data_IF_133786832241
#
_entry.id   IF_133786832241
#
_cell.length_a   1.000
_cell.length_b   1.000
_cell.length_c   1.000
_cell.angle_alpha   90.00
_cell.angle_beta   90.00
_cell.angle_gamma   90.00
#
_symmetry.space_group_name_H-M   'P 1'
#
loop_
_entity.id
_entity.type
_entity.pdbx_description
1 polymer ?
#
# COMPACT_ATOMS: atom_id res chain seq x y z
N UNK A 1 -13.11 -0.84 -10.22
CA UNK A 1 -13.00 0.72 -9.83
C UNK A 1 -14.43 0.99 -10.72
N UNK A 2 -14.42 1.12 -11.29
CA UNK A 2 -15.85 2.22 -12.38
C UNK A 2 -17.33 1.90 -12.15
N UNK A 3 -17.39 0.21 -11.21
CA UNK A 3 -19.06 0.68 -10.79
C UNK A 3 -19.12 1.23 -9.35
N UNK A 4 -17.97 1.38 -8.85
CA UNK A 4 -17.71 2.13 -7.09
C UNK A 4 -17.76 3.17 -7.26
N UNK A 5 -16.69 4.17 -8.41
CA UNK A 5 -16.86 5.28 -9.02
C UNK A 5 -18.37 5.92 -9.59
N UNK A 6 -19.19 5.22 -10.12
CA UNK A 6 -20.26 5.30 -10.87
C UNK A 6 -21.43 5.25 -9.35
N UNK A 7 -21.16 4.31 -8.59
CA UNK A 7 -21.83 4.35 -7.30
C UNK A 7 -21.62 5.39 -6.56
N UNK A 8 -20.61 6.40 -6.19
CA UNK A 8 -20.60 7.16 -5.48
C UNK A 8 -19.41 6.58 -4.48
N UNK A 9 -19.37 5.38 -4.68
CA UNK A 9 -19.17 4.72 -3.59
C UNK A 9 -17.41 4.91 -3.43
N UNK A 10 -16.50 5.13 -4.16
CA UNK A 10 -14.78 5.31 -4.27
C UNK A 10 -14.80 7.15 -4.98
N UNK A 11 -13.97 7.28 -4.45
CA UNK A 11 -13.19 8.52 -5.37
C UNK A 11 -12.42 8.26 -6.32
N UNK A 12 -12.91 9.33 -7.75
CA UNK A 12 -12.05 8.91 -8.78
C UNK A 12 -10.51 9.09 -8.34
N UNK A 13 -9.76 7.77 -9.52
CA UNK A 13 -8.24 7.94 -9.13
C UNK A 13 -7.92 7.69 -10.32
N UNK A 14 -6.26 7.67 -10.50
CA UNK A 14 -5.94 7.24 -11.48
C UNK A 14 -5.25 5.69 -11.07
N UNK A 15 -4.94 4.55 -11.71
CA UNK A 15 -4.22 3.37 -10.59
C UNK A 15 -2.98 3.15 -11.52
N UNK A 16 -1.98 2.66 -11.06
CA UNK A 16 -0.70 2.79 -12.05
C UNK A 16 -0.70 1.08 -11.62
N UNK A 17 -0.32 0.65 -11.86
CA UNK A 17 -0.18 -0.70 -12.08
C UNK A 17 1.07 -1.73 -12.79
N UNK A 18 1.92 -2.00 -11.61
CA UNK A 18 3.20 -2.57 -11.99
C UNK A 18 3.37 -3.84 -11.60
N UNK A 19 3.98 -4.81 -12.14
CA UNK A 19 4.25 -6.24 -11.93
C UNK A 19 5.12 -6.41 -10.73
N UNK A 20 5.92 -5.69 -9.83
CA UNK A 20 7.02 -5.70 -9.23
C UNK A 20 7.97 -6.43 -9.54
N UNK A 21 8.30 -7.08 -10.66
CA UNK A 21 9.29 -7.80 -10.57
C UNK A 21 10.48 -7.00 -11.44
N UNK A 22 11.25 -6.58 -11.03
CA UNK A 22 12.67 -6.32 -11.24
C UNK A 22 13.31 -6.76 -12.47
N UNK A 23 13.53 -7.99 -12.38
CA UNK A 23 14.36 -8.91 -13.30
C UNK A 23 13.82 -9.33 -14.82
N UNK A 24 11.88 -8.57 -14.98
CA UNK A 24 11.49 -8.21 -16.12
C UNK A 24 11.56 -6.75 -16.39
N UNK A 25 12.09 -6.16 -15.64
CA UNK A 25 11.50 -4.44 -16.29
C UNK A 25 12.78 -3.90 -16.92
N UNK A 26 12.92 -4.20 -18.08
CA UNK A 26 14.31 -3.95 -19.20
C UNK A 26 14.13 -1.85 -19.69
N UNK A 27 12.69 -1.39 -19.14
CA UNK A 27 12.37 -0.60 -19.86
C UNK A 27 13.45 0.66 -18.86
N UNK A 28 13.43 0.11 -17.58
CA UNK A 28 14.08 1.56 -16.82
C UNK A 28 15.87 1.00 -16.70
N UNK A 29 16.33 0.26 -17.46
CA UNK A 29 17.77 0.15 -17.36
C UNK A 29 18.35 0.95 -17.80
N UNK A 30 19.32 1.70 -17.83
CA UNK A 30 20.06 2.83 -18.12
C UNK A 30 21.15 1.77 -18.51
N UNK A 31 21.60 2.27 -19.70
CA UNK A 31 22.91 0.89 -20.49
C UNK A 31 24.15 1.26 -19.98
N UNK A 32 24.19 0.07 -19.44
CA UNK A 32 25.99 -0.11 -18.60
C UNK A 32 25.34 -0.13 -16.99
N UNK A 33 23.86 -0.30 -16.39
CA UNK A 33 23.96 -0.66 -15.30
C UNK A 33 23.53 -1.95 -15.53
N UNK A 34 24.39 -3.26 -15.48
CA UNK A 34 24.13 -4.85 -15.11
C UNK A 34 24.19 -5.29 -13.61
N UNK A 35 23.33 -4.84 -12.86
CA UNK A 35 22.57 -4.81 -11.51
C UNK A 35 21.91 -5.81 -11.29
N UNK A 36 22.27 -6.22 -10.34
CA UNK A 36 21.19 -7.74 -9.59
C UNK A 36 20.12 -6.18 -9.07
N UNK A 37 19.07 -6.59 -9.40
CA UNK A 37 18.15 -5.85 -8.37
C UNK A 37 18.01 -4.64 -8.05
N UNK A 38 17.44 -3.95 -8.70
CA UNK A 38 16.98 -2.29 -8.55
C UNK A 38 16.07 -2.53 -7.32
N UNK A 39 16.13 -1.71 -6.44
CA UNK A 39 15.36 -1.43 -5.21
C UNK A 39 13.58 -1.24 -5.82
N UNK A 40 12.56 -2.13 -5.36
CA UNK A 40 11.60 -1.72 -6.21
C UNK A 40 10.71 0.05 -5.62
N UNK A 41 11.10 0.39 -4.56
CA UNK A 41 11.18 1.34 -4.20
C UNK A 41 11.86 2.33 -5.08
N UNK A 42 13.13 2.29 -5.80
CA UNK A 42 13.39 3.49 -6.21
C UNK A 42 12.69 3.52 -7.54
N UNK A 43 12.34 2.70 -8.35
CA UNK A 43 11.01 2.50 -9.19
C UNK A 43 10.40 3.24 -8.99
N UNK A 44 9.37 3.07 -8.06
CA UNK A 44 8.21 3.75 -7.65
C UNK A 44 8.35 5.44 -7.31
N UNK A 45 9.48 5.20 -6.90
CA UNK A 45 9.48 6.76 -6.11
C UNK A 45 10.66 7.79 -7.02
N UNK A 46 11.11 7.17 -7.41
CA UNK A 46 12.14 8.10 -8.16
C UNK A 46 11.86 8.14 -9.90
N UNK A 47 11.27 7.15 -10.31
CA UNK A 47 11.12 7.16 -11.83
C UNK A 47 9.58 6.89 -11.96
N UNK A 48 8.76 6.03 -11.67
CA UNK A 48 7.45 5.94 -11.93
C UNK A 48 6.41 7.15 -11.30
N UNK A 49 6.69 7.45 -10.24
CA UNK A 49 5.83 8.42 -9.32
C UNK A 49 6.35 9.69 -10.19
N UNK A 50 7.20 10.51 -10.53
CA UNK A 50 7.59 11.50 -11.36
C UNK A 50 7.14 11.39 -12.57
N UNK A 51 7.30 10.56 -13.36
CA UNK A 51 6.23 10.24 -14.68
C UNK A 51 5.07 10.42 -14.97
N UNK A 52 4.45 9.97 -13.74
CA UNK A 52 3.27 9.39 -13.83
C UNK A 52 2.42 10.89 -13.08
N UNK A 53 3.32 11.96 -12.49
CA UNK A 53 3.25 13.36 -11.94
C UNK A 53 3.30 15.02 -12.93
N UNK A 54 4.56 14.00 -14.07
CA UNK A 54 4.84 15.01 -15.32
C UNK A 54 3.90 14.65 -16.46
N UNK A 55 2.83 13.56 -16.46
CA UNK A 55 2.41 13.12 -18.06
C UNK A 55 0.91 13.14 -17.32
N UNK A 56 0.24 12.82 -16.21
CA UNK A 56 -0.95 12.77 -15.91
C UNK A 56 -1.58 13.93 -14.93
N UNK A 57 -2.52 14.67 -14.99
CA UNK A 57 -3.52 15.49 -14.16
C UNK A 57 -3.77 15.00 -12.41
N UNK A 58 -2.63 14.87 -11.67
CA UNK A 58 -2.50 14.54 -10.45
C UNK A 58 -2.79 15.23 -9.62
N UNK A 59 -3.46 15.36 -8.42
CA UNK A 59 -3.07 16.21 -7.19
C UNK A 59 -1.87 15.81 -6.24
N UNK A 60 -0.89 17.33 -6.52
CA UNK A 60 -0.11 17.69 -5.24
C UNK A 60 -0.71 16.62 -4.34
N UNK A 61 0.80 15.97 -3.22
CA UNK A 61 0.86 15.75 -1.80
C UNK A 61 0.47 14.59 -1.76
N UNK A 62 1.14 13.60 -0.12
CA UNK A 62 1.13 12.67 -0.31
C UNK A 62 -0.45 12.31 0.11
N UNK A 63 -1.35 13.36 0.80
CA UNK A 63 -2.53 12.62 1.13
C UNK A 63 -3.51 12.18 0.15
N UNK A 64 -3.14 12.65 -1.20
CA UNK A 64 -3.48 11.78 -2.50
C UNK A 64 -2.99 11.15 -3.07
N UNK A 65 -1.83 9.82 -2.73
CA UNK A 65 -0.84 9.49 -2.77
C UNK A 65 -1.43 8.02 -1.93
N UNK A 66 -2.13 6.83 -2.51
CA UNK A 66 -1.85 5.46 -2.15
C UNK A 66 -1.12 4.29 -2.44
N UNK A 67 -0.34 3.56 -1.91
CA UNK A 67 0.16 2.32 -2.45
C UNK A 67 -0.80 1.02 -2.13
N UNK A 68 -0.55 0.42 -2.68
CA UNK A 68 -1.38 -0.83 -2.44
C UNK A 68 -0.67 -2.13 -2.71
N UNK A 69 -0.59 -3.27 -2.52
CA UNK A 69 -0.04 -4.55 -2.79
C UNK A 69 -0.60 -5.89 -2.82
N UNK A 70 -0.95 -6.77 -3.64
CA UNK A 70 -0.95 -8.16 -2.89
C UNK A 70 0.32 -8.89 -2.94
N UNK A 71 0.06 -10.41 -1.64
CA UNK A 71 1.45 -10.93 -1.55
C UNK A 71 2.52 -10.32 -1.65
N UNK A 72 3.48 -10.52 -2.32
CA UNK A 72 4.74 -9.74 -2.43
C UNK A 72 4.94 -8.30 -2.55
N UNK A 73 3.55 -7.90 -3.51
CA UNK A 73 3.44 -6.39 -3.61
C UNK A 73 2.63 -5.86 -2.40
N UNK A 74 2.56 -6.50 -1.64
CA UNK A 74 1.83 -6.09 0.20
C UNK A 74 3.47 -5.95 1.18
N UNK A 75 4.10 -6.79 0.59
CA UNK A 75 5.44 -6.33 1.86
C UNK A 75 6.25 -5.31 0.85
N UNK A 76 6.18 -5.15 -0.87
CA UNK A 76 6.45 -4.34 -1.52
C UNK A 76 6.12 -2.83 -0.88
N UNK A 77 4.78 -3.13 -0.68
CA UNK A 77 4.26 -1.66 0.06
C UNK A 77 4.68 -1.05 1.25
N UNK A 78 4.51 -1.84 2.11
CA UNK A 78 5.24 -1.88 3.69
C UNK A 78 6.53 -0.83 3.61
N UNK A 79 7.02 -1.86 2.43
CA UNK A 79 8.47 -1.03 2.36
C UNK A 79 8.81 -0.07 2.11
N UNK A 80 8.19 0.24 0.85
CA UNK A 80 8.42 1.53 -0.07
C UNK A 80 7.52 2.63 0.88
N UNK A 81 6.45 2.16 1.15
CA UNK A 81 5.47 3.67 2.20
C UNK A 81 5.96 4.10 3.60
N UNK A 82 6.71 3.04 4.29
CA UNK A 82 7.17 3.60 5.77
C UNK A 82 8.94 4.41 5.44
N UNK A 83 9.41 3.71 4.28
CA UNK A 83 10.48 4.41 3.23
C UNK A 83 9.91 5.73 3.08
N UNK A 84 9.17 6.03 2.63
CA UNK A 84 8.44 7.52 1.86
C UNK A 84 7.49 7.99 2.54
N UNK A 85 7.44 8.16 3.76
CA UNK A 85 6.17 9.23 4.57
C UNK A 85 5.97 10.37 4.19
N UNK A 86 6.85 10.50 3.39
CA UNK A 86 6.60 12.46 2.46
C UNK A 86 5.80 12.21 1.18
N UNK A 87 6.06 10.79 0.74
CA UNK A 87 5.34 10.73 -0.40
C UNK A 87 3.99 9.86 -0.35
N UNK A 88 3.69 9.43 0.54
CA UNK A 88 2.38 8.29 0.55
C UNK A 88 1.73 8.44 2.22
N UNK A 89 0.15 8.40 2.29
CA UNK A 89 -0.15 8.01 3.58
C UNK A 89 -1.49 7.42 3.76
N UNK A 90 -1.70 6.63 2.55
CA UNK A 90 -2.45 5.61 2.48
C UNK A 90 -1.82 4.03 2.36
N UNK A 91 -2.00 3.46 2.72
CA UNK A 91 -1.43 1.47 2.63
C UNK A 91 -2.65 0.63 2.63
N UNK A 92 -2.84 -0.02 1.54
CA UNK A 92 -3.27 -0.83 1.47
C UNK A 92 -2.55 -2.55 0.99
N UNK A 93 -2.58 -3.65 2.29
CA UNK A 93 -2.11 -4.60 1.94
C UNK A 93 -3.02 -6.16 2.00
N UNK A 94 -2.87 -6.40 1.16
CA UNK A 94 -3.91 -7.72 0.13
C UNK A 94 -3.03 -9.10 0.47
N UNK A 95 -3.09 -9.83 1.67
CA UNK A 95 -2.56 -10.81 2.08
C UNK A 95 -1.13 -11.03 2.14
N UNK A 96 -0.35 -10.08 2.04
CA UNK A 96 1.23 -9.28 2.18
C UNK A 96 1.53 -8.24 3.43
N UNK A 97 0.95 -9.32 4.44
CA UNK A 97 1.25 -8.44 6.10
C UNK A 97 2.96 -8.93 6.34
N UNK A 98 3.77 -7.93 6.41
CA UNK A 98 5.13 -7.89 6.56
C UNK A 98 5.75 -7.01 7.77
N UNK A 99 4.54 -6.87 8.86
CA UNK A 99 5.00 -6.18 10.41
C UNK A 99 5.53 -7.38 11.36
N UNK A 100 6.40 -7.55 11.73
CA UNK A 100 6.76 -8.10 13.20
C UNK A 100 7.22 -7.27 14.10
N UNK A 101 7.16 -7.59 15.10
CA UNK A 101 7.54 -6.71 16.67
C UNK A 101 6.51 -5.87 17.10
N UNK A 102 6.69 -4.97 17.79
CA UNK A 102 6.46 -3.93 18.01
C UNK A 102 6.18 -2.78 17.39
N UNK A 103 4.78 -1.97 17.21
CA UNK A 103 4.65 -1.10 16.36
C UNK A 103 5.46 -0.15 16.39
N UNK A 104 6.34 0.58 16.94
CA UNK A 104 6.79 2.03 17.20
C UNK A 104 8.49 1.33 16.61
N UNK A 105 8.60 0.19 16.95
CA UNK A 105 9.94 -0.08 16.25
C UNK A 105 9.74 -0.48 14.91
N UNK A 106 8.50 -0.91 14.36
CA UNK A 106 8.58 -1.84 13.31
C UNK A 106 8.92 -0.90 11.91
N UNK A 107 9.90 -1.42 10.86
CA UNK A 107 10.15 -0.22 10.45
C UNK A 107 11.31 0.64 10.32
N UNK A 108 11.95 0.85 11.21
CA UNK A 108 13.09 1.68 11.74
C UNK A 108 12.24 2.71 12.58
N UNK A 109 10.87 2.74 13.13
CA UNK A 109 9.92 3.60 13.87
C UNK A 109 10.01 4.47 13.23
N UNK A 110 9.30 3.81 11.73
CA UNK A 110 8.52 4.81 10.49
C UNK A 110 7.10 5.29 11.20
N UNK A 111 6.21 4.05 11.71
CA UNK A 111 5.04 4.48 12.49
C UNK A 111 5.48 5.28 13.80
N UNK A 112 6.05 5.41 14.66
CA UNK A 112 6.56 6.58 15.52
C UNK A 112 6.63 7.56 14.75
N UNK A 113 7.52 7.85 14.06
CA UNK A 113 7.50 8.96 13.01
C UNK A 113 6.40 9.62 12.39
N UNK A 114 5.59 8.45 11.79
CA UNK A 114 3.99 8.77 11.24
C UNK A 114 3.10 9.64 12.61
N UNK A 115 3.42 8.91 13.70
CA UNK A 115 2.55 9.43 15.02
C UNK A 115 2.91 10.71 15.19
N UNK A 116 4.09 10.92 15.64
CA UNK A 116 4.69 12.00 16.60
C UNK A 116 5.42 13.03 15.45
N UNK A 117 5.16 12.72 13.80
CA UNK A 117 5.09 14.24 12.75
C UNK A 117 4.39 14.11 12.28
N UNK A 118 2.98 15.31 11.99
CA UNK A 118 1.64 15.20 11.37
C UNK A 118 2.02 15.50 9.90
N UNK A 119 3.52 15.99 9.63
CA UNK A 119 3.47 15.87 8.27
C UNK A 119 3.36 14.46 7.14
N UNK A 120 3.95 13.39 8.28
CA UNK A 120 4.64 11.78 7.70
C UNK A 120 3.19 11.27 8.10
N UNK A 121 1.86 11.72 9.01
CA UNK A 121 0.97 10.46 9.55
C UNK A 121 -0.01 9.71 8.53
N UNK A 122 0.19 8.38 8.85
CA UNK A 122 -0.60 7.86 7.91
C UNK A 122 -2.24 7.70 7.84
N UNK A 123 -3.43 8.30 7.04
CA UNK A 123 -4.51 8.50 6.88
C UNK A 123 -4.93 7.15 7.47
N UNK A 124 -4.76 5.96 7.09
CA UNK A 124 -5.19 4.81 6.82
C UNK A 124 -4.45 3.50 6.74
N UNK A 125 -4.51 2.94 7.41
CA UNK A 125 -4.06 0.85 7.08
C UNK A 125 -5.07 0.50 6.40
N UNK A 126 -4.74 -0.58 5.48
CA UNK A 126 -5.99 -1.49 5.28
C UNK A 126 -5.43 -2.79 5.07
N UNK A 127 -6.01 -3.57 5.82
CA UNK A 127 -5.14 -4.94 5.91
C UNK A 127 -6.24 -6.12 5.76
N UNK A 128 -6.20 -6.72 4.19
CA UNK A 128 -7.01 -8.01 3.94
C UNK A 128 -6.25 -8.93 3.52
N UNK A 129 -7.22 -10.56 3.29
CA UNK A 129 -6.86 -11.37 3.39
C UNK A 129 -8.04 -12.59 3.23
N UNK A 130 -7.47 -13.61 3.10
CA UNK A 130 -8.40 -14.81 3.08
C UNK A 130 -8.51 -15.82 4.23
N UNK A 131 -10.27 -16.19 4.76
CA UNK A 131 -10.34 -16.88 6.20
C UNK A 131 -9.04 -18.10 5.94
N UNK A 132 -8.47 -18.82 5.16
CA UNK A 132 -7.85 -20.08 5.38
C UNK A 132 -6.57 -19.74 5.11
N UNK A 133 -6.26 -17.96 5.08
CA UNK A 133 -4.88 -17.88 5.52
C UNK A 133 -4.39 -17.48 6.63
N UNK A 134 -5.13 -18.00 7.70
CA UNK A 134 -4.55 -17.87 9.25
C UNK A 134 -4.86 -16.35 9.53
N UNK A 135 -5.94 -15.94 9.48
CA UNK A 135 -6.25 -14.08 9.84
C UNK A 135 -5.92 -13.83 11.17
N UNK A 136 -5.22 -15.00 11.84
CA UNK A 136 -5.77 -13.75 13.68
C UNK A 136 -4.37 -13.33 14.12
N UNK A 137 -3.51 -13.50 13.43
CA UNK A 137 -1.80 -12.68 13.27
C UNK A 137 -2.25 -11.39 12.64
N UNK A 138 -2.56 -11.07 11.37
CA UNK A 138 -3.29 -10.06 10.92
C UNK A 138 -4.32 -9.45 12.03
N UNK A 139 -5.29 -9.61 11.78
CA UNK A 139 -6.19 -8.96 13.17
C UNK A 139 -4.95 -8.36 14.09
N UNK A 140 -4.10 -9.14 15.02
CA UNK A 140 -3.54 -8.56 16.39
C UNK A 140 -2.80 -7.81 15.72
N UNK A 141 -2.39 -7.56 14.04
CA UNK A 141 -1.41 -6.27 14.08
C UNK A 141 -1.97 -5.32 14.01
N UNK A 142 -3.35 -5.38 13.45
CA UNK A 142 -4.48 -4.28 12.66
C UNK A 142 -5.17 -3.55 14.20
N UNK A 143 -5.24 -4.32 15.13
CA UNK A 143 -5.55 -4.24 16.41
C UNK A 143 -4.15 -3.22 16.90
N UNK A 144 -3.19 -3.26 17.22
CA UNK A 144 -2.17 -3.10 17.26
C UNK A 144 -1.77 -1.45 17.28
N UNK A 145 -2.11 -1.35 15.57
CA UNK A 145 -1.97 -0.44 15.25
C UNK A 145 -3.26 0.56 15.67
N UNK A 146 -4.30 0.09 15.67
CA UNK A 146 -5.67 1.00 16.11
C UNK A 146 -4.77 1.75 17.39
N UNK A 147 -4.56 0.85 18.17
CA UNK A 147 -4.00 1.15 19.91
C UNK A 147 -2.72 1.76 19.97
N UNK A 148 -2.09 2.07 18.90
CA UNK A 148 -0.97 2.86 18.58
C UNK A 148 -1.21 4.58 18.08
N UNK A 149 -2.67 4.03 17.59
CA UNK A 149 -3.46 5.57 17.25
C UNK A 149 -3.45 5.56 15.60
N UNK A 150 -2.96 4.83 14.80
CA UNK A 150 -2.82 4.71 13.66
C UNK A 150 -4.50 4.14 13.01
N UNK A 151 -5.29 4.67 12.22
CA UNK A 151 -6.39 4.36 12.18
C UNK A 151 -6.51 2.92 10.90
N UNK A 152 -7.14 1.81 11.33
CA UNK A 152 -6.58 0.71 10.57
C UNK A 152 -8.02 -0.22 10.30
N UNK A 153 -7.96 -0.88 9.18
CA UNK A 153 -9.26 -1.61 8.85
C UNK A 153 -8.63 -3.04 8.39
N UNK A 154 -9.65 -3.89 8.74
CA UNK A 154 -9.17 -4.88 9.32
C UNK A 154 -10.29 -6.16 8.26
N UNK A 155 -10.39 -6.57 7.44
CA UNK A 155 -10.71 -7.47 6.16
C UNK A 155 -10.90 -8.83 6.16
N UNK A 156 -11.69 -9.24 6.05
CA UNK A 156 -11.35 -11.03 5.96
C UNK A 156 -12.13 -11.65 4.65
N UNK A 157 -11.64 -12.37 3.64
CA UNK A 157 -12.53 -12.91 2.46
C UNK A 157 -12.73 -14.21 2.58
N UNK A 158 -14.14 -14.38 3.51
CA UNK A 158 -15.10 -15.75 4.03
C UNK A 158 -14.69 -16.94 2.88
N UNK A 159 -13.94 -17.94 3.21
CA UNK A 159 -14.24 -18.93 2.14
C UNK A 159 -13.63 -18.77 0.82
N UNK A 160 -11.67 -18.47 1.17
CA UNK A 160 -10.87 -17.45 0.39
C UNK A 160 -9.38 -18.11 0.76
N UNK A 161 -8.82 -18.18 -0.11
CA UNK A 161 -7.08 -18.45 0.24
C UNK A 161 -6.40 -17.68 0.18
N UNK A 162 -5.73 -17.64 -0.68
CA UNK A 162 -3.71 -17.01 -1.39
C UNK A 162 -4.28 -16.54 -2.36
N UNK A 163 -5.23 -16.26 -2.96
CA UNK A 163 -6.06 -16.28 -4.61
C UNK A 163 -6.85 -14.69 -4.80
N UNK A 164 -6.78 -14.79 -6.01
CA UNK A 164 -7.22 -13.89 -6.86
C UNK A 164 -9.01 -13.40 -6.38
N UNK A 165 -9.60 -14.26 -6.15
CA UNK A 165 -10.28 -14.00 -5.15
C UNK A 165 -10.63 -13.39 -4.09
N UNK A 166 -9.75 -13.53 -3.14
CA UNK A 166 -9.49 -12.94 -1.82
C UNK A 166 -9.07 -11.69 -2.43
N UNK A 167 -7.89 -10.99 -3.49
CA UNK A 167 -7.14 -9.47 -3.42
C UNK A 167 -8.63 -8.74 -4.31
N UNK A 168 -9.27 -9.51 -5.34
CA UNK A 168 -10.69 -8.70 -5.64
C UNK A 168 -11.28 -8.12 -4.38
N UNK A 169 -11.92 -9.23 -3.58
CA UNK A 169 -12.58 -8.52 -2.29
C UNK A 169 -11.73 -7.43 -1.61
N UNK A 170 -10.55 -7.96 -1.27
CA UNK A 170 -10.00 -6.36 -0.68
C UNK A 170 -9.47 -5.39 -1.12
N UNK A 171 -9.43 -5.28 -2.38
CA UNK A 171 -9.77 -3.98 -3.34
C UNK A 171 -11.21 -3.71 -3.51
N UNK A 172 -11.83 -3.97 -3.26
CA UNK A 172 -13.48 -3.50 -3.17
C UNK A 172 -13.77 -3.14 -2.35
N UNK A 173 -13.08 -3.48 -0.99
CA UNK A 173 -13.44 -2.62 0.69
C UNK A 173 -12.22 -2.17 0.62
N UNK A 174 -11.38 -2.65 -0.12
CA UNK A 174 -9.93 -0.58 -0.10
C UNK A 174 -10.62 0.45 -0.63
N UNK A 175 -11.21 0.46 -1.63
CA UNK A 175 -11.53 1.35 -2.65
C UNK A 175 -12.40 2.38 -2.12
N UNK A 176 -13.10 2.24 -1.03
CA UNK A 176 -14.05 2.98 -0.88
C UNK A 176 -13.24 4.03 0.39
N UNK A 177 -12.27 3.22 1.14
CA UNK A 177 -11.86 3.89 1.97
C UNK A 177 -10.80 4.72 1.44
N UNK A 178 -10.18 4.62 0.78
CA UNK A 178 -8.55 5.55 0.03
C UNK A 178 -9.28 7.00 -0.33
N UNK A 179 -8.43 7.68 -0.52
CA UNK A 179 -8.75 9.27 -0.23
C UNK A 179 -10.40 9.62 0.06
N UNK A 180 -11.40 8.75 1.08
CA UNK A 180 -12.10 9.18 1.34
C UNK A 180 -11.85 10.17 2.66
N UNK A 181 -12.23 11.47 2.48
CA UNK A 181 -11.67 12.70 3.76
C UNK A 181 -12.63 12.88 4.67
N UNK A 182 -13.89 11.58 4.38
CA UNK A 182 -15.26 11.83 5.53
C UNK A 182 -14.83 11.20 6.97
#
# INVERSE_FOLDING_TARGET
MDNLIAAGKAVPMIIVMDCGDLKTNSYFKKPGQGGRGGNVNDIFVNELLPFIDANFRTLPGRENRAMAGLSRGGMQTWSTVTSNLDKFSWIGSFSGLSVNGAIDQAFNGAFKTAKEDPSKNINHIFIGLGSEERPENAKRVADAFNEFGIKTTFFVSEGTAHEWLTWRRCLREFAPIVFNKK
#
